data_IF_052184211117
#
_entry.id   IF_052184211117
#
_cell.length_a   1.000
_cell.length_b   1.000
_cell.length_c   1.000
_cell.angle_alpha   90.00
_cell.angle_beta   90.00
_cell.angle_gamma   90.00
#
_symmetry.space_group_name_H-M   'P 1'
#
loop_
_entity.id
_entity.type
_entity.pdbx_description
1 polymer ?
#
# COMPACT_ATOMS: atom_id res chain seq x y z
N UNK A 1 1.68 -22.55 -15.53
CA UNK A 1 1.63 -21.65 -16.70
C UNK A 1 2.02 -20.60 -16.38
N UNK A 2 2.40 -19.86 -15.49
CA UNK A 2 2.83 -18.60 -15.68
C UNK A 2 4.31 -18.73 -15.58
N UNK A 3 5.34 -19.49 -15.50
CA UNK A 3 6.61 -19.75 -15.61
C UNK A 3 7.02 -20.35 -16.99
N UNK A 4 6.30 -21.19 -17.70
CA UNK A 4 6.02 -21.65 -19.24
C UNK A 4 5.89 -20.39 -20.07
N UNK A 5 4.44 -19.69 -19.54
CA UNK A 5 3.95 -18.47 -20.36
C UNK A 5 5.36 -17.36 -20.42
N UNK A 6 5.98 -17.61 -19.58
CA UNK A 6 7.16 -15.73 -19.40
C UNK A 6 8.37 -16.36 -20.06
N UNK A 7 9.01 -17.27 -19.69
CA UNK A 7 10.16 -18.22 -20.21
C UNK A 7 10.11 -18.67 -21.62
N UNK A 8 9.01 -18.98 -21.96
CA UNK A 8 8.75 -20.40 -23.25
C UNK A 8 9.29 -21.56 -23.49
N UNK A 9 9.75 -21.59 -22.21
CA UNK A 9 10.47 -23.08 -21.88
C UNK A 9 9.76 -24.19 -21.26
N UNK A 10 10.19 -25.49 -22.22
CA UNK A 10 9.34 -27.06 -21.70
C UNK A 10 10.04 -27.28 -20.45
N UNK A 11 10.65 -26.86 -19.41
CA UNK A 11 10.45 -27.32 -17.97
C UNK A 11 9.83 -28.54 -17.36
N UNK A 12 10.88 -29.37 -17.18
CA UNK A 12 10.21 -30.61 -15.90
C UNK A 12 9.84 -29.79 -14.81
N UNK A 13 9.04 -29.51 -14.24
CA UNK A 13 8.20 -28.35 -13.43
C UNK A 13 7.94 -29.38 -11.95
N UNK A 14 8.52 -29.51 -10.98
CA UNK A 14 8.29 -30.36 -9.99
C UNK A 14 6.93 -29.04 -8.62
N UNK A 15 6.05 -30.06 -9.00
CA UNK A 15 4.42 -28.82 -8.22
C UNK A 15 4.47 -29.10 -7.09
N UNK A 16 4.72 -28.26 -6.03
CA UNK A 16 5.06 -28.56 -4.16
C UNK A 16 3.32 -27.75 -4.29
N UNK A 17 3.25 -28.26 -2.91
CA UNK A 17 1.81 -27.87 -1.64
C UNK A 17 2.46 -27.32 -0.57
N UNK A 18 1.38 -26.61 -0.03
CA UNK A 18 1.90 -25.98 1.34
C UNK A 18 2.65 -27.20 2.23
N UNK A 19 2.97 -27.73 3.15
CA UNK A 19 3.86 -28.31 4.07
C UNK A 19 4.82 -28.91 3.20
N UNK A 20 4.54 -29.05 2.08
CA UNK A 20 5.97 -30.10 1.12
C UNK A 20 7.47 -29.48 1.22
N UNK A 21 8.03 -30.73 1.31
CA UNK A 21 9.61 -30.98 1.78
C UNK A 21 10.75 -31.02 0.44
N UNK A 22 11.84 -30.34 0.38
CA UNK A 22 12.75 -30.50 -0.48
C UNK A 22 13.80 -30.67 0.44
N UNK A 23 14.76 -31.85 0.41
CA UNK A 23 15.81 -32.14 0.85
C UNK A 23 16.97 -31.59 0.30
N UNK A 24 17.85 -30.81 0.50
CA UNK A 24 19.18 -30.23 -0.05
C UNK A 24 20.08 -30.96 0.66
N UNK A 25 20.25 -31.96 1.18
CA UNK A 25 21.33 -32.37 2.07
C UNK A 25 21.38 -32.80 3.10
N UNK A 26 22.06 -31.61 4.17
CA UNK A 26 22.19 -30.73 5.20
C UNK A 26 21.08 -30.21 5.87
N UNK A 27 19.93 -29.41 4.95
CA UNK A 27 19.11 -28.52 4.92
C UNK A 27 17.90 -28.98 4.61
N UNK A 28 16.77 -28.49 4.70
CA UNK A 28 15.49 -28.87 4.32
C UNK A 28 14.56 -27.12 3.51
N UNK A 29 14.16 -27.63 2.81
CA UNK A 29 12.80 -26.34 2.16
C UNK A 29 11.59 -27.14 2.61
N UNK A 30 10.84 -25.94 3.57
CA UNK A 30 9.49 -26.06 3.27
C UNK A 30 8.94 -25.22 2.40
N UNK A 31 7.76 -25.09 1.55
CA UNK A 31 6.79 -25.17 0.64
C UNK A 31 5.78 -24.31 1.67
N UNK A 32 4.99 -23.47 1.35
CA UNK A 32 4.00 -22.31 1.63
C UNK A 32 3.32 -21.38 0.53
N UNK A 33 2.21 -21.91 0.02
CA UNK A 33 1.35 -21.64 -0.82
C UNK A 33 1.03 -20.67 -0.17
N UNK A 34 1.19 -18.80 -0.94
CA UNK A 34 0.84 -17.70 -0.57
C UNK A 34 -0.02 -17.57 -1.56
N UNK A 35 -1.40 -17.93 -2.77
CA UNK A 35 -1.97 -17.66 -3.27
C UNK A 35 -2.84 -16.13 -3.21
N UNK A 36 -2.63 -15.21 -4.14
CA UNK A 36 -2.80 -13.86 -4.67
C UNK A 36 -2.28 -13.13 -3.13
N UNK A 37 -1.39 -13.28 -3.45
CA UNK A 37 -0.58 -11.89 -2.17
C UNK A 37 0.90 -11.78 -2.96
N UNK A 38 0.93 -11.01 -4.10
CA UNK A 38 -0.01 -10.81 -4.19
C UNK A 38 -0.88 -11.59 -5.74
N UNK A 39 0.06 -12.33 -6.37
CA UNK A 39 -0.13 -12.99 -7.51
C UNK A 39 -0.86 -14.63 -6.99
N UNK A 40 -1.82 -14.77 -8.06
CA UNK A 40 -2.67 -16.04 -8.07
C UNK A 40 -1.30 -17.12 -7.60
N UNK A 41 -0.31 -17.52 -8.27
CA UNK A 41 0.66 -18.67 -8.15
C UNK A 41 1.92 -18.35 -6.82
N UNK A 42 1.53 -17.16 -6.16
CA UNK A 42 2.80 -16.96 -5.15
C UNK A 42 2.59 -17.81 -4.18
N UNK A 43 3.97 -17.90 -3.69
CA UNK A 43 4.67 -18.80 -2.65
C UNK A 43 5.82 -18.55 -1.33
N UNK A 44 5.97 -18.66 -0.66
CA UNK A 44 6.89 -18.67 -0.04
C UNK A 44 7.90 -20.12 0.78
N UNK A 45 9.29 -19.81 0.73
CA UNK A 45 9.95 -21.66 1.40
C UNK A 45 10.76 -20.88 2.19
N UNK A 46 11.03 -21.71 3.56
CA UNK A 46 11.21 -22.01 4.71
C UNK A 46 12.82 -23.04 4.48
N UNK A 47 13.87 -22.19 4.95
CA UNK A 47 15.46 -22.99 4.85
C UNK A 47 14.89 -23.22 6.50
N UNK A 48 15.07 -24.67 6.91
CA UNK A 48 14.65 -25.10 8.33
C UNK A 48 15.90 -24.83 9.15
N UNK A 49 17.14 -25.09 8.90
CA UNK A 49 18.77 -25.37 9.34
C UNK A 49 18.94 -23.63 9.64
N UNK A 50 18.57 -22.85 9.01
CA UNK A 50 19.33 -21.45 8.94
C UNK A 50 18.11 -20.15 9.38
N UNK A 51 16.54 -21.27 9.99
CA UNK A 51 16.06 -20.03 10.12
C UNK A 51 15.45 -18.91 9.40
N UNK A 52 15.87 -19.29 7.82
CA UNK A 52 15.48 -18.08 7.06
C UNK A 52 14.06 -18.39 5.94
N UNK A 53 13.11 -17.10 5.94
CA UNK A 53 12.60 -17.17 5.35
C UNK A 53 12.05 -16.90 3.61
N UNK A 54 12.11 -16.97 2.62
CA UNK A 54 12.37 -16.81 1.17
C UNK A 54 10.77 -16.35 0.94
N UNK A 55 10.62 -14.85 1.07
CA UNK A 55 9.18 -14.33 1.25
C UNK A 55 8.38 -14.15 -0.21
N UNK A 56 9.78 -14.26 -1.15
CA UNK A 56 9.13 -13.54 -2.50
C UNK A 56 8.81 -11.98 -2.38
N UNK A 57 8.00 -11.70 -2.94
CA UNK A 57 7.85 -10.18 -2.90
C UNK A 57 7.32 -9.57 -1.33
N UNK A 58 6.73 -10.95 -0.12
CA UNK A 58 6.22 -9.86 0.32
C UNK A 58 7.75 -9.69 1.50
N UNK A 59 7.11 -8.45 2.29
CA UNK A 59 7.88 -8.01 3.27
C UNK A 59 8.64 -6.98 2.65
N UNK A 60 9.32 -6.76 1.13
CA UNK A 60 10.28 -6.59 0.24
C UNK A 60 9.89 -4.83 0.03
N UNK A 61 10.49 -3.75 -0.46
CA UNK A 61 10.42 -2.23 -0.27
C UNK A 61 10.76 -2.15 -1.98
N UNK A 62 10.16 -1.43 -2.70
CA UNK A 62 10.93 -0.44 -3.90
C UNK A 62 12.01 0.67 -3.41
N UNK A 63 13.18 -0.09 -2.58
CA UNK A 63 13.99 0.68 -2.65
C UNK A 63 15.20 0.27 -2.95
N UNK A 64 15.79 1.36 -3.53
CA UNK A 64 17.41 1.51 -4.41
C UNK A 64 18.11 1.86 -3.03
N UNK A 65 19.59 0.83 -2.70
CA UNK A 65 20.23 1.00 -1.98
C UNK A 65 21.48 -0.01 -2.43
N UNK A 66 22.45 0.44 -1.96
CA UNK A 66 24.30 -0.32 -1.89
C UNK A 66 23.95 -1.24 -0.90
N UNK A 67 23.15 -1.49 -0.01
CA UNK A 67 23.37 -2.05 1.34
C UNK A 67 22.36 -2.75 1.21
N UNK A 68 22.46 -4.54 1.95
CA UNK A 68 21.86 -5.71 1.53
C UNK A 68 20.71 -5.64 2.44
N UNK A 69 21.46 -5.48 3.73
CA UNK A 69 20.48 -5.44 5.01
C UNK A 69 19.69 -4.67 5.89
N UNK A 70 18.83 -4.77 6.56
CA UNK A 70 17.98 -3.75 6.73
C UNK A 70 18.72 -2.47 7.94
N UNK A 71 19.42 -3.08 8.87
CA UNK A 71 20.47 -2.51 10.01
C UNK A 71 21.72 -1.50 9.27
N UNK A 72 21.57 -1.49 7.65
CA UNK A 72 22.48 -0.96 7.02
C UNK A 72 22.21 0.25 6.44
N UNK A 73 21.02 0.74 6.63
CA UNK A 73 20.60 1.43 5.73
C UNK A 73 19.48 2.65 6.93
N UNK A 74 19.03 3.65 6.36
CA UNK A 74 18.60 4.60 6.84
C UNK A 74 16.90 4.00 7.26
N UNK A 75 16.04 3.82 8.72
CA UNK A 75 15.45 2.70 8.52
C UNK A 75 13.94 3.76 9.11
N UNK A 76 14.16 5.48 8.88
CA UNK A 76 13.40 6.29 8.88
C UNK A 76 12.38 5.88 6.67
N UNK A 77 13.56 6.37 5.75
CA UNK A 77 13.78 5.82 4.65
C UNK A 77 13.13 4.98 4.30
N UNK A 78 13.62 3.94 4.69
CA UNK A 78 13.31 1.90 4.75
C UNK A 78 11.13 1.83 5.09
N UNK A 79 10.90 2.25 5.92
CA UNK A 79 9.68 2.11 6.79
C UNK A 79 9.08 2.95 5.83
N UNK A 80 9.16 4.14 5.26
CA UNK A 80 8.52 5.23 4.56
C UNK A 80 8.30 3.78 3.35
N UNK A 81 9.26 3.58 2.82
CA UNK A 81 9.12 2.80 1.17
C UNK A 81 8.50 1.46 1.78
N UNK A 82 8.92 1.25 2.76
CA UNK A 82 7.69 -0.31 2.99
C UNK A 82 5.99 -0.14 3.61
N UNK A 83 5.83 0.85 3.99
CA UNK A 83 4.08 1.49 4.02
C UNK A 83 4.06 1.76 2.86
N UNK A 84 4.86 2.89 1.86
CA UNK A 84 4.54 3.23 0.26
C UNK A 84 4.19 2.04 -0.60
N UNK A 85 5.26 0.54 -0.71
CA UNK A 85 4.79 -0.78 -1.15
C UNK A 85 3.76 -1.39 -0.50
N UNK A 86 3.81 -1.69 0.45
CA UNK A 86 2.12 -1.95 1.25
C UNK A 86 0.93 -1.02 0.99
N UNK A 87 0.54 0.05 0.74
CA UNK A 87 -0.20 1.03 0.62
C UNK A 87 -0.58 0.81 -0.93
N UNK A 88 0.26 0.78 -1.97
CA UNK A 88 -0.15 0.73 -3.19
C UNK A 88 -0.45 -0.78 -3.68
N UNK A 89 -0.24 -1.50 -3.09
CA UNK A 89 -0.16 -3.05 -3.54
C UNK A 89 -1.23 -3.92 -2.77
N UNK A 90 -0.82 -3.55 -2.10
CA UNK A 90 -1.31 -5.01 -0.67
C UNK A 90 -2.31 -4.70 0.12
N UNK A 91 -3.51 -3.31 0.06
CA UNK A 91 -4.42 -3.13 0.49
C UNK A 91 -5.70 -3.61 0.15
N UNK A 92 -5.64 -4.39 -0.82
CA UNK A 92 -7.12 -5.24 -1.65
C UNK A 92 -7.32 -6.26 -0.81
N UNK A 93 -5.91 -6.96 -0.63
CA UNK A 93 -5.35 -8.63 0.23
C UNK A 93 -5.81 -8.43 1.59
N UNK A 94 -6.10 -7.24 2.44
CA UNK A 94 -5.46 -7.31 4.09
C UNK A 94 -6.18 -8.32 4.33
N UNK A 95 -7.55 -8.85 4.57
CA UNK A 95 -7.61 -10.00 4.74
C UNK A 95 -6.91 -11.31 4.48
N UNK A 96 -6.26 -11.49 3.31
CA UNK A 96 -5.63 -12.25 3.03
C UNK A 96 -4.20 -12.24 4.05
N UNK A 97 -3.72 -11.16 3.98
CA UNK A 97 -2.41 -11.21 5.02
C UNK A 97 -2.57 -11.41 6.07
N UNK A 98 -3.85 -10.40 6.83
CA UNK A 98 -3.74 -11.24 8.64
C UNK A 98 -3.95 -12.67 8.41
N UNK A 99 -4.35 -13.40 7.86
CA UNK A 99 -5.00 -14.70 7.86
C UNK A 99 -3.86 -15.65 7.45
N UNK A 100 -3.10 -15.22 6.35
CA UNK A 100 -1.47 -15.94 5.87
C UNK A 100 -0.47 -15.81 7.00
N UNK A 101 -0.52 -14.67 7.48
CA UNK A 101 0.39 -14.43 8.69
C UNK A 101 -0.20 -15.24 9.92
N UNK A 102 -1.06 -14.96 10.43
CA UNK A 102 -1.30 -16.04 11.21
C UNK A 102 -1.31 -17.55 11.20
N UNK A 103 -1.63 -17.90 10.06
CA UNK A 103 -1.30 -19.21 9.91
C UNK A 103 0.24 -19.19 9.97
N UNK A 104 0.86 -18.74 9.51
CA UNK A 104 2.30 -18.84 9.76
C UNK A 104 2.94 -18.31 10.85
N UNK A 105 2.84 -17.46 11.60
CA UNK A 105 2.83 -17.71 13.21
C UNK A 105 2.38 -18.57 14.26
N UNK A 106 1.76 -19.31 13.49
CA UNK A 106 0.75 -20.57 14.13
C UNK A 106 2.12 -21.70 14.22
N UNK A 107 2.67 -21.59 13.24
CA UNK A 107 3.79 -22.54 13.19
C UNK A 107 5.08 -22.74 14.24
N UNK A 108 5.07 -21.43 14.88
CA UNK A 108 6.28 -21.45 16.07
C UNK A 108 7.49 -21.49 15.37
N UNK A 109 7.48 -21.18 14.45
CA UNK A 109 9.50 -21.50 13.26
C UNK A 109 10.16 -20.13 13.79
N UNK A 110 11.52 -20.48 14.23
CA UNK A 110 12.03 -19.56 14.91
C UNK A 110 12.56 -19.15 13.02
N UNK A 111 12.99 -17.21 13.27
CA UNK A 111 12.97 -16.68 12.34
C UNK A 111 13.96 -15.85 12.61
N UNK A 112 15.40 -16.26 12.09
CA UNK A 112 16.68 -15.21 12.50
C UNK A 112 16.83 -14.56 10.76
N UNK A 113 15.72 -14.55 9.73
CA UNK A 113 16.06 -13.95 8.78
C UNK A 113 14.74 -13.92 7.73
N UNK A 114 14.36 -12.76 7.46
CA UNK A 114 13.46 -12.64 5.76
C UNK A 114 14.25 -11.95 4.90
N UNK A 115 13.82 -13.04 4.02
CA UNK A 115 14.77 -12.59 2.26
C UNK A 115 13.59 -12.39 1.35
N UNK A 116 13.43 -11.12 1.03
CA UNK A 116 12.36 -10.95 -0.13
C UNK A 116 13.06 -10.79 -1.50
N UNK A 117 12.41 -11.11 -2.44
CA UNK A 117 12.93 -10.83 -3.81
C UNK A 117 13.42 -9.51 -4.33
N UNK A 118 12.92 -8.71 -3.66
CA UNK A 118 13.24 -7.32 -3.83
C UNK A 118 13.93 -6.18 -2.82
N UNK A 119 14.33 -5.44 -2.43
CA UNK A 119 14.50 -4.56 -1.49
C UNK A 119 15.70 -4.82 -0.40
N UNK A 120 15.57 -4.53 0.86
CA UNK A 120 16.57 -4.87 2.00
C UNK A 120 15.88 -6.49 2.33
N UNK A 121 17.11 -7.37 2.67
CA UNK A 121 17.16 -8.53 3.55
C UNK A 121 16.95 -8.23 5.09
N UNK A 122 15.84 -8.25 5.74
CA UNK A 122 15.46 -8.24 7.50
C UNK A 122 16.10 -9.44 8.06
N UNK A 123 17.47 -8.77 8.46
CA UNK A 123 18.13 -9.92 9.82
C UNK A 123 18.45 -9.35 10.85
N UNK A 124 18.29 -7.88 11.10
CA UNK A 124 17.87 -7.43 12.51
C UNK A 124 16.37 -6.99 13.12
N UNK A 125 15.64 -8.10 13.71
CA UNK A 125 14.80 -8.06 14.46
C UNK A 125 13.50 -8.05 13.03
N UNK A 126 13.74 -9.16 12.50
CA UNK A 126 12.69 -9.91 11.05
C UNK A 126 11.63 -9.60 11.34
N UNK A 127 11.05 -9.84 12.70
CA UNK A 127 9.46 -9.50 13.21
C UNK A 127 9.13 -8.43 13.18
N UNK A 128 9.83 -7.32 13.07
CA UNK A 128 9.57 -5.83 12.90
C UNK A 128 8.47 -5.98 11.72
N UNK A 129 8.91 -6.22 10.87
CA UNK A 129 7.75 -6.34 9.31
C UNK A 129 6.79 -6.76 9.58
N UNK A 130 6.44 -8.18 10.24
CA UNK A 130 5.15 -9.09 10.24
C UNK A 130 4.66 -7.91 11.06
N UNK A 131 4.95 -7.41 12.17
CA UNK A 131 3.93 -6.68 12.84
C UNK A 131 3.39 -5.67 12.15
N UNK A 132 4.01 -4.85 11.43
CA UNK A 132 3.84 -3.92 10.73
C UNK A 132 2.66 -4.26 9.45
N UNK A 133 3.01 -5.25 8.85
CA UNK A 133 2.06 -6.17 7.81
C UNK A 133 0.45 -6.06 8.47
N UNK A 134 0.60 -6.99 9.83
CA UNK A 134 -0.86 -7.06 10.69
C UNK A 134 -1.41 -5.51 10.79
N UNK A 135 -0.44 -4.74 11.70
CA UNK A 135 -0.67 -3.72 12.07
C UNK A 135 -1.53 -2.61 10.68
N UNK A 136 -1.04 -2.72 9.71
CA UNK A 136 -1.10 -1.88 8.47
C UNK A 136 -2.81 -2.86 8.07
N UNK A 137 -2.44 -4.24 7.93
CA UNK A 137 -4.04 -4.71 7.06
C UNK A 137 -5.15 -4.69 8.25
N UNK A 138 -5.34 -4.33 9.03
CA UNK A 138 -6.34 -3.82 10.09
C UNK A 138 -6.67 -3.03 10.29
N UNK A 139 -6.87 -2.05 8.50
CA UNK A 139 -7.95 -0.70 8.50
C UNK A 139 -7.28 0.51 9.37
N UNK A 140 -5.39 0.25 9.38
CA UNK A 140 -5.06 1.06 9.69
C UNK A 140 -5.00 3.02 9.25
N UNK A 141 -4.92 3.71 10.14
CA UNK A 141 -5.13 4.88 9.41
C UNK A 141 -4.30 5.92 11.08
N UNK A 142 -3.82 6.80 10.85
CA UNK A 142 -3.50 8.03 11.46
C UNK A 142 -4.50 8.94 12.22
N UNK A 143 -4.18 9.61 13.27
CA UNK A 143 -5.21 11.00 13.45
C UNK A 143 -4.51 11.69 12.48
N UNK A 144 -4.60 11.53 11.12
CA UNK A 144 -4.40 12.46 9.21
C UNK A 144 -5.39 12.64 8.86
N UNK A 145 -5.95 14.06 8.24
CA UNK A 145 -6.83 14.11 6.86
C UNK A 145 -5.63 14.96 6.07
N UNK A 146 -5.99 14.02 4.77
CA UNK A 146 -5.42 15.13 3.39
C UNK A 146 -6.30 15.33 2.69
N UNK A 147 -6.00 16.64 2.35
CA UNK A 147 -7.22 17.58 1.76
C UNK A 147 -6.26 17.27 -0.19
N UNK A 148 -6.89 16.63 -0.82
CA UNK A 148 -6.16 16.41 -2.21
C UNK A 148 -7.08 17.52 -2.98
N UNK A 149 -5.96 18.37 -3.86
CA UNK A 149 -6.53 19.43 -4.44
C UNK A 149 -5.97 19.56 -6.12
N UNK A 150 -6.64 19.83 -7.34
CA UNK A 150 -5.98 20.38 -8.19
C UNK A 150 -6.91 21.88 -8.63
N UNK A 151 -6.36 22.69 -9.08
CA UNK A 151 -6.37 24.02 -9.64
C UNK A 151 -6.37 24.60 -10.85
N UNK A 152 -7.50 25.44 -11.59
CA UNK A 152 -6.54 26.32 -12.74
C UNK A 152 -6.65 27.51 -12.42
N UNK A 153 -6.99 28.67 -11.63
CA UNK A 153 -7.13 29.62 -11.13
C UNK A 153 -7.08 30.21 -9.51
N UNK A 154 -6.42 29.25 -8.93
CA UNK A 154 -6.04 28.90 -7.61
C UNK A 154 -7.17 29.09 -6.80
N UNK A 155 -8.18 29.25 -7.22
CA UNK A 155 -9.68 29.11 -6.21
C UNK A 155 -9.82 28.27 -5.47
N UNK A 156 -9.81 26.63 -5.84
CA UNK A 156 -9.74 25.86 -5.32
C UNK A 156 -8.42 25.28 -4.44
N UNK A 157 -7.25 26.09 -4.79
CA UNK A 157 -5.99 26.01 -3.86
C UNK A 157 -6.80 26.89 -2.73
N UNK A 158 -7.00 28.36 -2.71
CA UNK A 158 -7.29 28.91 -1.49
C UNK A 158 -8.34 28.20 -1.10
N UNK A 159 -9.58 27.72 -1.29
CA UNK A 159 -10.42 26.87 -0.49
C UNK A 159 -9.62 25.76 0.28
N UNK A 160 -8.52 24.90 -0.71
CA UNK A 160 -8.33 24.05 0.42
C UNK A 160 -7.28 24.34 1.15
N UNK A 161 -6.75 25.75 1.14
CA UNK A 161 -5.56 26.06 2.48
C UNK A 161 -6.76 26.67 3.56
N UNK A 162 -7.89 27.12 2.88
CA UNK A 162 -9.11 27.32 4.07
C UNK A 162 -9.24 26.45 4.45
N UNK A 163 -9.69 25.36 4.52
CA UNK A 163 -9.88 24.39 4.93
C UNK A 163 -8.91 23.66 5.71
N UNK A 164 -7.48 23.85 5.22
CA UNK A 164 -6.56 22.90 6.27
C UNK A 164 -6.23 24.05 7.51
N UNK A 165 -6.81 24.95 7.48
CA UNK A 165 -6.91 26.00 8.28
C UNK A 165 -7.89 25.98 9.60
N UNK A 166 -8.97 25.43 8.97
CA UNK A 166 -10.04 25.57 9.81
C UNK A 166 -10.20 24.31 10.73
N UNK A 167 -9.61 23.09 10.35
CA UNK A 167 -9.41 22.11 10.64
C UNK A 167 -8.43 21.97 11.73
N UNK A 168 -7.17 22.90 11.84
CA UNK A 168 -6.26 23.06 12.31
C UNK A 168 -6.59 23.98 13.13
N UNK A 169 -7.41 24.88 13.23
CA UNK A 169 -8.07 25.75 14.43
C UNK A 169 -8.92 24.74 15.57
N UNK A 170 -9.82 23.83 14.88
CA UNK A 170 -11.16 22.88 14.98
C UNK A 170 -10.06 21.69 16.18
N UNK A 171 -9.15 20.94 15.73
CA UNK A 171 -8.27 20.49 16.08
C UNK A 171 -6.95 20.33 16.14
N UNK A 172 -5.90 21.12 16.92
CA UNK A 172 -4.38 21.59 17.22
C UNK A 172 -3.84 20.25 16.94
N UNK A 173 -3.99 18.74 17.11
CA UNK A 173 -3.65 17.38 17.08
C UNK A 173 -3.36 16.48 15.94
N UNK A 174 -4.59 17.34 14.89
CA UNK A 174 -4.71 16.24 13.54
C UNK A 174 -3.33 16.78 12.63
N UNK A 175 -2.98 15.78 11.99
CA UNK A 175 -1.48 16.00 11.19
C UNK A 175 -2.64 16.18 9.85
N UNK A 176 -2.64 17.34 9.32
CA UNK A 176 -3.05 17.76 7.28
C UNK A 176 -1.93 17.64 6.87
N UNK A 177 -2.49 16.51 5.33
CA UNK A 177 -1.59 16.50 4.48
C UNK A 177 -2.29 17.30 3.32
N UNK A 178 -1.60 18.60 2.73
CA UNK A 178 -2.37 19.55 1.77
C UNK A 178 -1.47 19.19 0.54
N UNK A 179 -2.16 18.66 -0.50
CA UNK A 179 -1.46 17.93 -1.95
C UNK A 179 -2.04 18.30 -2.86
N UNK A 180 -1.31 18.78 -3.80
CA UNK A 180 -1.71 19.61 -5.27
C UNK A 180 -1.05 18.22 -6.22
N UNK A 181 -2.30 17.65 -6.65
CA UNK A 181 -2.33 16.23 -7.33
C UNK A 181 -1.09 16.20 -8.25
N UNK A 182 -1.34 17.36 -9.31
CA UNK A 182 -0.11 17.78 -10.77
C UNK A 182 0.82 18.13 -10.33
N UNK A 183 1.59 18.00 -8.96
CA UNK A 183 2.82 18.27 -8.47
C UNK A 183 3.26 16.83 -7.40
N UNK A 184 2.86 16.07 -7.20
CA UNK A 184 3.05 15.10 -6.62
C UNK A 184 2.91 13.29 -7.15
N UNK A 185 3.77 12.76 -6.55
CA UNK A 185 3.82 11.18 -7.43
C UNK A 185 2.71 10.43 -7.06
N UNK A 186 1.88 10.01 -7.80
CA UNK A 186 1.46 9.12 -7.49
C UNK A 186 1.11 8.01 -5.96
N UNK A 187 1.97 7.57 -6.05
CA UNK A 187 2.47 6.17 -4.63
C UNK A 187 2.11 7.10 -3.44
N UNK A 188 2.70 8.37 -3.20
CA UNK A 188 3.18 9.16 -2.36
C UNK A 188 1.71 9.62 -1.89
N UNK A 189 0.93 10.11 -3.04
CA UNK A 189 -0.48 10.68 -2.77
C UNK A 189 -1.14 9.15 -2.08
N UNK A 190 -1.02 8.44 -2.90
CA UNK A 190 -2.10 7.17 -2.16
C UNK A 190 -1.25 6.51 -1.14
N UNK A 191 -0.16 7.03 -0.68
CA UNK A 191 0.22 6.48 0.48
C UNK A 191 -0.03 7.47 2.07
N UNK A 192 0.22 8.70 1.38
CA UNK A 192 -1.00 10.21 2.36
C UNK A 192 -2.32 9.23 2.39
N UNK A 193 -3.08 9.12 1.64
CA UNK A 193 -4.70 8.65 1.53
C UNK A 193 -4.64 7.52 2.33
N UNK A 194 -3.59 6.16 2.42
CA UNK A 194 -3.86 5.31 3.36
C UNK A 194 -3.81 5.78 4.47
N UNK A 195 -2.82 6.21 5.04
CA UNK A 195 -2.58 6.65 6.38
C UNK A 195 -3.42 7.35 6.84
N UNK A 196 -4.39 8.27 6.41
CA UNK A 196 -5.41 9.05 6.83
C UNK A 196 -6.87 8.40 6.93
N UNK A 197 -7.48 9.37 7.91
CA UNK A 197 -8.88 8.91 8.81
C UNK A 197 -9.62 9.49 7.74
N UNK A 198 -10.08 10.58 7.14
CA UNK A 198 -10.54 11.14 6.27
C UNK A 198 -9.82 11.64 5.28
N UNK A 199 -10.35 12.02 3.85
CA UNK A 199 -9.79 12.65 2.63
C UNK A 199 -10.90 13.83 2.05
N UNK A 200 -10.04 14.58 2.19
CA UNK A 200 -10.73 15.98 0.91
C UNK A 200 -10.44 16.09 -0.02
N UNK A 201 -11.65 16.28 -1.39
CA UNK A 201 -10.85 16.02 -2.41
C UNK A 201 -11.71 17.45 -3.52
N UNK A 202 -10.86 17.85 -4.00
CA UNK A 202 -11.10 19.44 -4.53
C UNK A 202 -11.04 19.47 -6.02
N UNK A 203 -12.02 20.38 -6.74
CA UNK A 203 -11.97 20.18 -8.12
C UNK A 203 -12.22 21.47 -8.77
N UNK A 204 -12.07 22.42 -9.57
CA UNK A 204 -12.93 23.22 -10.31
C UNK A 204 -13.43 23.02 -10.99
N UNK A 205 -14.68 23.41 -11.36
CA UNK A 205 -15.64 22.85 -12.85
C UNK A 205 -15.06 22.84 -13.90
N UNK A 206 -14.94 22.41 -14.91
CA UNK A 206 -14.11 22.44 -16.32
C UNK A 206 -15.30 21.40 -16.82
N UNK A 207 -15.58 22.05 -18.22
CA UNK A 207 -16.45 21.58 -19.00
C UNK A 207 -17.67 20.37 -18.44
N UNK A 208 -18.22 20.87 -17.36
CA UNK A 208 -19.44 20.23 -16.64
C UNK A 208 -19.12 18.56 -16.23
N UNK A 209 -16.93 18.77 -15.69
CA UNK A 209 -16.77 17.86 -15.31
C UNK A 209 -15.29 18.36 -14.02
N UNK A 210 -14.45 17.04 -13.92
CA UNK A 210 -13.58 17.51 -13.14
C UNK A 210 -12.07 17.56 -13.87
N UNK A 211 -11.22 17.98 -13.11
CA UNK A 211 -9.95 18.33 -13.42
C UNK A 211 -9.67 16.54 -13.53
N UNK A 212 -8.60 15.82 -14.76
CA UNK A 212 -8.06 14.92 -15.29
C UNK A 212 -7.13 14.23 -13.99
N UNK A 213 -6.64 14.76 -13.39
CA UNK A 213 -5.76 14.30 -12.38
C UNK A 213 -6.45 13.91 -11.33
N UNK A 214 -8.06 14.56 -10.82
CA UNK A 214 -8.98 14.15 -9.86
C UNK A 214 -9.07 12.97 -10.64
N UNK A 215 -9.71 12.91 -11.72
CA UNK A 215 -10.35 11.87 -12.22
C UNK A 215 -9.33 10.37 -12.26
N UNK A 216 -7.90 10.92 -12.49
CA UNK A 216 -7.33 9.60 -12.19
C UNK A 216 -6.78 9.07 -10.78
N UNK A 217 -7.15 10.26 -10.35
CA UNK A 217 -6.97 9.51 -8.59
C UNK A 217 -7.82 8.05 -8.27
N UNK A 218 -9.52 8.42 -8.60
CA UNK A 218 -10.42 7.72 -8.40
C UNK A 218 -10.08 6.22 -8.87
N UNK A 219 -9.78 6.36 -9.90
CA UNK A 219 -9.19 4.63 -10.52
C UNK A 219 -8.29 4.15 -9.64
N UNK A 220 -7.64 4.94 -9.02
CA UNK A 220 -6.41 4.07 -7.81
C UNK A 220 -6.84 3.39 -6.98
N UNK A 221 -8.23 4.23 -6.53
CA UNK A 221 -8.53 4.81 -5.06
C UNK A 221 -9.22 3.46 -5.10
N UNK A 222 -10.52 3.29 -6.24
CA UNK A 222 -11.45 2.55 -5.79
C UNK A 222 -10.83 1.19 -6.48
N UNK A 223 -9.46 1.12 -7.22
CA UNK A 223 -9.14 -0.05 -7.42
C UNK A 223 -8.25 -0.83 -5.63
N UNK A 224 -8.09 -0.27 -4.85
CA UNK A 224 -7.16 0.00 -3.66
C UNK A 224 -8.09 -0.28 -2.46
N UNK A 225 -9.15 -0.37 -2.65
CA UNK A 225 -10.68 -0.83 -1.85
C UNK A 225 -10.51 -0.18 -0.55
N UNK A 226 -10.15 1.16 -0.25
CA UNK A 226 -9.91 1.57 1.51
C UNK A 226 -10.88 1.50 1.83
N UNK A 227 -10.78 1.39 3.08
CA UNK A 227 -11.82 0.99 4.78
C UNK A 227 -12.05 1.86 5.52
N UNK A 228 -13.32 2.03 6.07
CA UNK A 228 -13.70 2.66 7.51
C UNK A 228 -12.44 4.55 6.87
N UNK A 229 -12.61 5.18 5.85
CA UNK A 229 -12.24 6.18 5.66
C UNK A 229 -13.21 7.30 5.26
N UNK A 230 -13.42 8.13 6.29
CA UNK A 230 -14.74 9.42 5.81
C UNK A 230 -14.12 10.15 4.22
N UNK A 231 -14.99 10.84 4.19
CA UNK A 231 -14.47 11.88 2.47
C UNK A 231 -15.60 12.86 2.15
N UNK A 232 -15.30 14.12 1.99
CA UNK A 232 -15.65 14.84 1.14
C UNK A 232 -14.93 15.42 0.23
N UNK A 233 -16.48 16.17 -0.75
CA UNK A 233 -15.44 17.07 -1.62
C UNK A 233 -15.82 18.49 -1.74
N UNK A 234 -14.85 19.57 -2.68
CA UNK A 234 -14.93 21.27 -2.24
C UNK A 234 -14.72 21.67 -4.23
N UNK A 235 -15.03 22.17 -4.26
CA UNK A 235 -14.71 23.10 -5.46
C UNK A 235 -15.12 24.22 -5.99
N UNK A 236 -14.50 24.71 -6.93
CA UNK A 236 -14.93 25.98 -7.58
C UNK A 236 -15.55 26.14 -8.80
N UNK A 237 -16.62 27.17 -9.32
CA UNK A 237 -17.36 27.07 -10.74
C UNK A 237 -17.53 28.68 -10.99
N UNK A 238 -17.38 28.18 -12.13
CA UNK A 238 -17.68 30.14 -12.94
C UNK A 238 -19.40 30.19 -13.40
N UNK A 239 -19.79 28.96 -13.88
CA UNK A 239 -21.22 28.82 -13.97
C UNK A 239 -22.31 27.97 -13.79
N UNK A 240 -21.48 26.74 -13.45
CA UNK A 240 -21.81 25.72 -13.38
C UNK A 240 -21.32 24.91 -12.00
N UNK A 241 -21.67 24.17 -11.78
CA UNK A 241 -21.24 23.74 -10.08
C UNK A 241 -21.14 22.31 -10.07
N UNK A 242 -20.46 21.87 -11.33
CA UNK A 242 -20.53 19.58 -11.30
C UNK A 242 -20.37 18.98 -10.51
N UNK A 243 -18.58 19.82 -10.21
CA UNK A 243 -17.36 18.97 -9.64
C UNK A 243 -17.78 18.38 -8.46
N UNK A 244 -18.26 19.16 -7.53
CA UNK A 244 -18.61 18.26 -5.99
C UNK A 244 -19.40 17.49 -6.44
N UNK A 245 -20.52 17.24 -6.90
CA UNK A 245 -21.47 16.06 -6.88
C UNK A 245 -20.81 15.03 -7.71
N UNK A 246 -20.07 15.14 -8.62
CA UNK A 246 -18.51 14.28 -9.10
C UNK A 246 -18.27 13.76 -8.70
N UNK A 247 -17.67 14.73 -7.67
CA UNK A 247 -16.87 14.06 -7.21
C UNK A 247 -17.12 12.67 -5.77
N UNK A 248 -17.93 13.54 -4.84
CA UNK A 248 -19.29 13.12 -4.51
C UNK A 248 -19.80 11.80 -4.72
N UNK A 249 -19.99 11.12 -6.20
CA UNK A 249 -20.60 9.84 -6.65
C UNK A 249 -19.22 9.34 -6.33
N UNK A 250 -18.09 9.96 -6.88
CA UNK A 250 -16.75 8.94 -7.11
C UNK A 250 -16.55 8.75 -6.00
N UNK A 251 -16.28 9.15 -4.72
CA UNK A 251 -15.79 8.68 -3.52
C UNK A 251 -17.17 7.89 -2.93
N UNK A 252 -18.04 8.18 -2.83
CA UNK A 252 -19.44 6.57 -2.86
C UNK A 252 -18.99 5.58 -3.39
N UNK A 253 -18.14 5.54 -4.48
CA UNK A 253 -18.45 4.74 -5.66
C UNK A 253 -17.04 3.77 -5.17
N UNK A 254 -16.06 4.19 -4.66
CA UNK A 254 -15.06 4.00 -4.40
C UNK A 254 -15.08 4.04 -2.79
N UNK A 255 -16.43 3.44 -2.06
CA UNK A 255 -16.30 2.37 -0.74
C UNK A 255 -15.93 3.80 0.47
N UNK A 256 -15.94 4.83 0.10
CA UNK A 256 -15.45 5.88 1.53
C UNK A 256 -16.95 6.70 2.04
N UNK A 257 -17.10 6.77 3.53
CA UNK A 257 -18.29 7.18 3.70
C UNK A 257 -18.61 8.57 4.01
#
# INVERSE_FOLDING_TARGET
KSLKGQFHQDWNFNIVKTGEKLNLGDKELIFVETPMLHWPDNMICYLTQDNMLFSNDAFGQHYATSAIYNDLVDQNELFVECLKYYSNILTPYNSKVIKKIEEILSLNLPLDMICPSHGVIWRDNPTQIVELYLKWAQNYQENQITILYDTMWESTRDMAEAIAKGIKEADSQTVIKLIHLSKKDKNDVITEVFKSKAILVGSPTVNKGILTTIASLFEFVKSLEFKNKQAAAFGSFGWSGESVKLINAKLTDSGFA
#
